data_IF_152422682643
#
_entry.id   IF_152422682643
#
_cell.length_a   1.000
_cell.length_b   1.000
_cell.length_c   1.000
_cell.angle_alpha   90.00
_cell.angle_beta   90.00
_cell.angle_gamma   90.00
#
_symmetry.space_group_name_H-M   'P 1'
#
loop_
_entity.id
_entity.type
_entity.pdbx_description
1 polymer ?
#
# COMPACT_ATOMS: atom_id res chain seq x y z
N UNK A 1 18.05 -4.34 19.45
CA UNK A 1 17.40 -5.38 19.19
C UNK A 1 16.77 -5.22 17.66
N UNK A 2 16.85 -6.25 16.76
CA UNK A 2 16.51 -5.84 15.51
C UNK A 2 15.01 -6.36 15.54
N UNK A 3 14.18 -5.40 15.02
CA UNK A 3 12.80 -5.75 14.90
C UNK A 3 12.63 -6.20 13.34
N UNK A 4 12.29 -7.92 12.90
CA UNK A 4 12.13 -8.38 11.71
C UNK A 4 10.78 -7.85 10.96
N UNK A 5 10.82 -6.94 9.79
CA UNK A 5 10.00 -6.45 9.68
C UNK A 5 9.08 -7.64 8.68
N UNK A 6 7.69 -8.54 8.96
CA UNK A 6 7.37 -9.23 7.66
C UNK A 6 6.04 -8.34 6.67
N UNK A 7 6.60 -8.70 5.94
CA UNK A 7 5.67 -8.17 4.87
C UNK A 7 4.22 -8.66 4.78
N UNK A 8 3.16 -7.98 4.34
CA UNK A 8 1.59 -8.17 4.13
C UNK A 8 1.88 -8.56 2.66
N UNK A 9 0.80 -9.44 2.68
CA UNK A 9 1.57 -10.31 0.79
C UNK A 9 0.00 -10.58 0.44
N UNK A 10 -0.47 -10.34 -0.62
CA UNK A 10 -1.68 -10.48 -1.09
C UNK A 10 -0.92 -10.77 -3.05
N UNK A 11 -1.52 -11.90 -3.73
CA UNK A 11 -1.29 -12.22 -4.82
C UNK A 11 -2.75 -13.06 -5.48
N UNK A 12 -2.73 -11.50 -6.75
CA UNK A 12 -4.32 -11.45 -7.21
C UNK A 12 -4.07 -11.75 -9.18
N UNK A 13 -4.11 -12.82 -9.92
CA UNK A 13 -3.72 -12.59 -11.22
C UNK A 13 -2.34 -12.75 -11.50
N UNK A 14 -1.43 -12.85 -10.40
CA UNK A 14 0.01 -13.13 -10.86
C UNK A 14 0.55 -12.05 -10.70
N UNK A 15 -0.39 -11.11 -10.31
CA UNK A 15 0.64 -9.82 -9.41
C UNK A 15 0.33 -9.77 -7.75
N UNK A 16 2.16 -9.75 -7.18
CA UNK A 16 2.10 -10.04 -6.00
C UNK A 16 2.19 -8.57 -5.48
N UNK A 17 1.71 -8.66 -4.46
CA UNK A 17 1.73 -6.68 -3.73
C UNK A 17 1.88 -7.40 -2.10
N UNK A 18 3.31 -6.80 -1.59
CA UNK A 18 3.77 -7.00 -0.37
C UNK A 18 4.23 -5.72 -0.23
N UNK A 19 3.35 -5.30 1.06
CA UNK A 19 3.77 -3.62 1.91
C UNK A 19 4.16 -3.84 3.58
N UNK A 20 5.08 -2.71 3.69
CA UNK A 20 5.71 -2.89 4.99
C UNK A 20 5.16 -1.55 5.40
N UNK A 21 4.44 -1.49 6.65
CA UNK A 21 3.91 -0.29 7.17
C UNK A 21 5.23 -0.01 8.29
N UNK A 22 5.27 1.90 8.40
CA UNK A 22 6.25 2.14 9.33
C UNK A 22 5.85 3.36 9.97
N UNK A 23 5.69 3.39 11.60
CA UNK A 23 5.32 4.63 12.28
C UNK A 23 6.33 5.12 12.24
N UNK A 24 6.01 6.40 12.04
CA UNK A 24 7.18 7.17 12.18
C UNK A 24 6.31 8.62 13.21
N UNK A 25 7.23 8.40 14.28
CA UNK A 25 6.95 9.07 15.55
C UNK A 25 7.31 10.74 15.55
N UNK A 26 8.93 11.08 15.21
CA UNK A 26 9.16 12.13 14.66
C UNK A 26 8.27 12.87 13.80
N UNK A 27 7.13 12.20 12.48
CA UNK A 27 6.10 13.16 12.14
C UNK A 27 5.34 13.23 12.63
N UNK A 28 4.96 12.34 13.77
CA UNK A 28 3.61 12.30 14.36
C UNK A 28 3.75 14.01 15.64
N UNK A 29 2.04 14.15 15.37
CA UNK A 29 1.76 14.85 16.65
C UNK A 29 0.80 14.36 17.51
N UNK A 30 1.30 14.11 18.72
CA UNK A 30 0.34 13.12 19.94
C UNK A 30 -0.86 13.86 20.43
N UNK A 31 -0.06 15.36 20.35
CA UNK A 31 -1.53 16.34 20.78
C UNK A 31 -2.29 16.70 20.40
N UNK A 32 -2.37 16.67 18.97
CA UNK A 32 -3.41 16.97 17.78
C UNK A 32 -4.02 15.17 17.35
N UNK A 33 -3.46 14.28 18.16
CA UNK A 33 -3.51 13.04 17.55
C UNK A 33 -3.62 12.55 16.56
N UNK A 34 -2.11 13.41 15.58
CA UNK A 34 -2.00 13.17 14.33
C UNK A 34 -0.51 11.63 14.38
N UNK A 35 -0.76 10.81 13.41
CA UNK A 35 -0.03 9.69 13.95
C UNK A 35 0.52 9.84 12.36
N UNK A 36 1.76 9.62 12.00
CA UNK A 36 2.33 9.37 10.74
C UNK A 36 2.49 8.01 10.40
N UNK A 37 2.97 7.56 9.38
CA UNK A 37 3.33 6.29 9.07
C UNK A 37 3.61 6.43 7.21
N UNK A 38 4.83 5.90 7.08
CA UNK A 38 5.08 5.64 5.88
C UNK A 38 4.72 4.26 5.40
N UNK A 39 4.12 3.59 4.38
CA UNK A 39 3.99 2.19 3.69
C UNK A 39 5.23 2.14 2.84
N UNK A 40 5.91 0.71 2.67
CA UNK A 40 6.83 0.63 1.14
C UNK A 40 5.82 -0.40 0.25
N UNK A 41 5.76 -0.35 -0.55
CA UNK A 41 5.13 -1.07 -1.85
C UNK A 41 6.01 -1.87 -2.78
N UNK A 42 6.09 -3.23 -2.72
CA UNK A 42 6.96 -3.92 -3.58
C UNK A 42 5.82 -4.61 -4.78
N UNK A 43 5.89 -4.10 -6.07
CA UNK A 43 4.86 -5.28 -6.80
C UNK A 43 5.82 -5.51 -8.33
N UNK A 44 4.78 -6.94 -7.80
CA UNK A 44 6.00 -7.93 -9.01
C UNK A 44 5.30 -8.84 -9.50
N UNK A 45 5.31 -8.53 -11.23
CA UNK A 45 4.31 -9.25 -12.16
C UNK A 45 4.93 -10.52 -12.55
N UNK A 46 4.29 -11.41 -11.22
CA UNK A 46 4.63 -13.15 -11.78
C UNK A 46 3.72 -13.57 -13.00
N UNK A 47 3.48 -12.64 -13.77
CA UNK A 47 2.94 -13.18 -14.75
C UNK A 47 3.79 -13.99 -16.15
N UNK A 48 3.26 -14.16 -16.93
CA UNK A 48 3.99 -14.46 -18.28
C UNK A 48 4.03 -13.34 -18.99
N UNK A 49 2.84 -12.06 -18.93
CA UNK A 49 2.34 -11.02 -19.89
C UNK A 49 3.21 -9.81 -19.52
N UNK A 50 3.16 -8.65 -19.89
CA UNK A 50 3.65 -7.46 -19.49
C UNK A 50 2.49 -6.95 -18.95
N UNK A 51 2.54 -5.94 -18.58
CA UNK A 51 0.90 -5.32 -17.87
C UNK A 51 1.88 -4.05 -17.38
N UNK A 52 0.54 -2.70 -17.33
CA UNK A 52 1.24 -1.49 -16.81
C UNK A 52 -0.05 -1.23 -15.71
N UNK A 53 0.55 -1.08 -14.58
CA UNK A 53 -0.11 -0.16 -13.46
C UNK A 53 -0.66 1.26 -14.42
N UNK A 54 -1.82 1.25 -14.19
CA UNK A 54 -2.63 2.64 -14.41
C UNK A 54 -3.20 3.78 -13.15
N UNK A 55 -3.90 2.91 -12.43
CA UNK A 55 -4.63 3.74 -11.23
C UNK A 55 -4.36 3.05 -9.68
N UNK A 56 -4.62 3.33 -9.07
CA UNK A 56 -4.89 3.61 -7.51
C UNK A 56 -5.86 3.51 -6.19
N UNK A 57 -6.23 2.80 -5.90
CA UNK A 57 -7.48 2.94 -5.06
C UNK A 57 -7.08 2.44 -3.44
N UNK A 58 -7.28 3.55 -3.06
CA UNK A 58 -7.18 3.17 -1.35
C UNK A 58 -7.84 3.69 -0.44
N UNK A 59 -7.99 2.52 0.76
CA UNK A 59 -9.20 2.93 1.84
C UNK A 59 -8.29 3.07 2.86
N UNK A 60 -8.65 3.94 3.74
CA UNK A 60 -7.78 4.48 5.25
C UNK A 60 -8.89 4.09 6.57
N UNK A 61 -8.27 3.74 7.51
CA UNK A 61 -9.55 3.09 8.49
C UNK A 61 -8.44 3.74 9.41
N UNK A 62 -8.86 4.38 10.30
CA UNK A 62 -8.80 4.68 11.79
C UNK A 62 -9.68 4.20 12.99
N UNK A 63 -9.25 3.56 13.65
CA UNK A 63 -9.88 2.85 14.69
C UNK A 63 -10.97 1.80 14.20
N UNK A 64 -11.23 1.66 13.26
CA UNK A 64 -12.21 0.70 12.40
C UNK A 64 -13.20 1.43 11.48
N UNK A 65 -13.32 2.61 11.57
CA UNK A 65 -13.95 3.88 10.53
C UNK A 65 -12.77 3.96 9.75
N UNK A 66 -14.00 4.09 8.36
CA UNK A 66 -13.18 5.06 7.13
C UNK A 66 -12.88 6.42 7.04
N UNK A 67 -11.78 6.74 7.31
CA UNK A 67 -11.22 8.06 7.66
C UNK A 67 -10.88 8.79 5.56
N UNK A 68 -10.66 7.97 5.44
CA UNK A 68 -10.27 8.54 4.04
C UNK A 68 -10.45 7.50 2.59
N UNK A 69 -10.46 7.96 1.74
CA UNK A 69 -10.84 7.14 0.24
C UNK A 69 -9.76 8.00 -0.75
N UNK A 70 -9.26 7.29 -1.50
CA UNK A 70 -7.87 8.19 -2.05
C UNK A 70 -8.05 7.41 -3.86
N UNK A 71 -8.48 7.76 -4.92
CA UNK A 71 -8.23 7.11 -6.04
C UNK A 71 -7.40 8.45 -6.65
N UNK A 72 -6.60 7.44 -7.73
CA UNK A 72 -6.17 8.53 -9.03
C UNK A 72 -5.20 7.71 -9.57
N UNK A 73 -4.52 8.48 -10.59
CA UNK A 73 -3.62 7.63 -11.58
C UNK A 73 -2.33 7.82 -11.34
N UNK A 74 -1.97 6.21 -11.17
CA UNK A 74 -0.76 5.94 -10.68
C UNK A 74 -0.71 5.51 -9.61
N UNK A 75 1.13 5.69 -9.18
CA UNK A 75 1.67 5.40 -7.75
C UNK A 75 2.71 6.19 -8.00
N UNK A 76 2.71 7.53 -7.33
CA UNK A 76 3.94 8.56 -6.61
C UNK A 76 4.31 9.03 -8.14
N UNK A 77 3.00 9.64 -9.21
CA UNK A 77 3.71 10.29 -10.38
C UNK A 77 4.32 8.95 -11.92
N UNK A 78 3.69 7.88 -11.21
CA UNK A 78 4.08 6.80 -12.19
C UNK A 78 3.30 5.83 -12.93
N UNK A 79 3.26 5.44 -13.86
CA UNK A 79 2.56 4.51 -14.29
C UNK A 79 3.22 3.19 -14.99
N UNK A 80 3.77 2.62 -14.12
CA UNK A 80 5.17 1.31 -14.27
C UNK A 80 4.55 0.26 -15.50
N UNK A 81 5.19 -0.09 -16.14
CA UNK A 81 5.21 -1.20 -17.18
C UNK A 81 5.49 -2.05 -16.94
N UNK A 82 5.08 -3.68 -16.76
CA UNK A 82 6.21 -4.51 -16.22
C UNK A 82 5.93 -5.60 -16.96
N UNK A 83 7.20 -6.44 -17.58
CA UNK A 83 7.60 -7.18 -18.16
C UNK A 83 7.30 -8.23 -16.98
N UNK A 84 7.28 -9.75 -17.39
CA UNK A 84 7.37 -10.76 -17.06
C UNK A 84 8.47 -11.20 -16.01
N UNK A 85 7.93 -11.03 -14.57
CA UNK A 85 9.41 -11.12 -13.62
C UNK A 85 9.98 -9.56 -13.06
N UNK A 86 9.65 -8.63 -14.05
CA UNK A 86 9.94 -7.47 -13.30
C UNK A 86 9.00 -6.93 -12.05
N UNK A 87 9.72 -5.88 -11.26
CA UNK A 87 9.10 -4.86 -9.89
C UNK A 87 9.40 -3.47 -10.01
N UNK A 88 8.28 -3.27 -9.10
CA UNK A 88 8.12 -1.35 -8.94
C UNK A 88 7.96 -1.68 -7.54
N UNK A 89 8.94 -1.12 -6.64
CA UNK A 89 9.24 -0.50 -5.54
C UNK A 89 8.88 1.02 -4.98
N UNK A 90 7.46 1.64 -4.27
CA UNK A 90 7.67 3.06 -3.88
C UNK A 90 6.92 2.94 -2.54
N UNK A 91 7.75 4.75 -2.08
CA UNK A 91 7.44 4.34 -0.17
C UNK A 91 6.35 5.92 -0.95
N UNK A 92 5.16 5.18 0.40
CA UNK A 92 4.53 6.66 0.47
C UNK A 92 3.91 6.67 1.92
N UNK A 93 3.23 7.71 2.09
CA UNK A 93 2.76 7.88 3.52
C UNK A 93 1.38 8.11 4.05
N UNK A 94 0.97 8.23 5.24
CA UNK A 94 -0.64 8.76 5.50
C UNK A 94 -0.43 8.69 7.02
N UNK A 95 -1.93 9.65 7.37
CA UNK A 95 -1.74 10.06 8.77
C UNK A 95 -3.05 9.89 9.52
N UNK A 96 -3.32 8.75 10.29
CA UNK A 96 -4.63 8.74 10.95
C UNK A 96 -4.51 9.03 12.48
N UNK A 97 -5.94 9.46 12.90
CA UNK A 97 -5.90 9.99 14.14
C UNK A 97 -6.29 9.24 15.47
N UNK A 98 -5.58 7.68 15.09
CA UNK A 98 -5.73 7.10 16.73
C UNK A 98 -4.12 6.07 16.05
N UNK A 99 -4.41 5.54 18.14
CA UNK A 99 -2.80 4.16 18.01
C UNK A 99 -3.55 3.75 16.97
N UNK A 100 -4.17 2.83 16.23
CA UNK A 100 -4.44 2.24 14.95
C UNK A 100 -5.75 2.33 14.04
N UNK A 101 -4.97 1.49 13.46
CA UNK A 101 -5.65 1.68 11.84
C UNK A 101 -5.34 0.77 10.92
N UNK A 102 -5.47 1.04 9.78
CA UNK A 102 -5.54 -0.06 8.18
C UNK A 102 -5.86 0.48 7.54
N UNK A 103 -4.90 0.07 6.16
CA UNK A 103 -4.95 0.46 4.50
C UNK A 103 -5.93 -0.82 3.87
N UNK A 104 -6.24 -0.41 3.09
CA UNK A 104 -6.50 -1.37 1.98
C UNK A 104 -7.13 -0.77 0.46
N UNK A 105 -6.79 -1.52 -0.75
CA UNK A 105 -7.01 -0.81 -1.49
C UNK A 105 -6.97 -1.79 -2.97
N UNK A 106 -6.77 -1.46 -3.78
CA UNK A 106 -6.63 -1.94 -5.38
C UNK A 106 -5.47 -1.68 -6.43
N UNK A 107 -4.98 -1.73 -7.26
CA UNK A 107 -4.54 -0.96 -8.29
C UNK A 107 -5.73 -1.85 -9.09
N UNK A 108 -5.16 -0.55 -10.22
CA UNK A 108 -6.17 -1.01 -11.67
C UNK A 108 -4.49 -1.34 -12.88
N UNK A 109 -4.44 -2.76 -13.29
CA UNK A 109 -3.34 -2.99 -14.08
C UNK A 109 -4.22 -3.06 -15.91
N UNK A 110 -3.08 -2.71 -17.03
CA UNK A 110 -3.48 -3.00 -18.02
C UNK A 110 -3.04 -3.70 -18.67
N UNK A 111 -3.70 -4.87 -19.45
CA UNK A 111 -2.90 -6.10 -20.28
C UNK A 111 -2.66 -5.23 -21.91
N UNK A 112 -1.78 -5.54 -22.45
CA UNK A 112 -1.22 -5.44 -23.99
C UNK A 112 -2.50 -5.70 -24.90
N UNK A 113 -3.58 -6.88 -24.83
CA UNK A 113 -4.70 -6.54 -25.71
C UNK A 113 -5.96 -5.58 -24.79
N UNK A 114 -5.63 -4.09 -24.10
CA UNK A 114 -6.43 -3.40 -24.01
C UNK A 114 -7.21 -3.33 -22.73
N UNK A 115 -7.54 -4.95 -22.40
CA UNK A 115 -8.38 -4.81 -21.12
C UNK A 115 -7.99 -4.87 -20.24
N UNK A 116 -8.46 -4.98 -18.95
CA UNK A 116 -8.61 -3.99 -17.52
C UNK A 116 -8.41 -4.90 -16.46
N UNK A 117 -7.70 -5.07 -15.49
CA UNK A 117 -7.95 -5.94 -14.17
C UNK A 117 -7.89 -5.54 -12.72
N UNK A 118 -7.71 -5.22 -11.73
CA UNK A 118 -7.63 -5.37 -10.80
C UNK A 118 -6.96 -6.11 -9.77
N UNK A 119 -5.84 -5.69 -9.29
CA UNK A 119 -5.25 -6.65 -7.97
C UNK A 119 -4.94 -5.98 -6.56
N UNK A 120 -5.42 -6.83 -5.86
CA UNK A 120 -5.62 -6.68 -4.48
C UNK A 120 -4.81 -5.95 -4.15
N UNK A 121 -4.28 -5.00 -2.98
CA UNK A 121 -3.66 -4.65 -2.28
C UNK A 121 -3.89 -5.10 -0.81
N UNK A 122 -2.78 -5.97 0.10
CA UNK A 122 -3.55 -6.87 1.32
C UNK A 122 -3.77 -5.73 2.28
N UNK A 123 -4.68 -6.01 3.27
CA UNK A 123 -4.83 -5.09 4.24
C UNK A 123 -4.35 -5.00 5.22
N UNK A 124 -3.51 -4.11 5.47
CA UNK A 124 -2.26 -3.91 6.24
C UNK A 124 -2.73 -3.08 7.43
N UNK A 125 -2.21 -3.53 9.01
CA UNK A 125 -2.12 -2.06 9.93
C UNK A 125 -1.20 -1.50 10.11
N UNK A 126 -1.85 -0.28 10.96
CA UNK A 126 -1.23 0.63 10.93
C UNK A 126 -1.09 0.59 12.51
N UNK A 127 0.12 0.44 13.26
CA UNK A 127 -0.09 0.29 14.60
C UNK A 127 1.20 0.79 14.94
N UNK A 128 0.81 2.18 16.35
CA UNK A 128 1.44 2.67 16.79
C UNK A 128 2.73 2.23 17.56
N UNK A 129 3.68 2.65 18.16
CA UNK A 129 4.34 1.82 19.31
C UNK A 129 3.73 2.26 20.87
N UNK A 130 2.82 3.09 20.96
CA UNK A 130 1.87 3.28 22.51
C UNK A 130 0.97 2.04 22.25
N UNK A 131 0.47 1.16 20.98
CA UNK A 131 -0.73 0.30 20.97
C UNK A 131 0.22 -1.23 21.43
N UNK A 132 1.51 -1.28 20.93
CA UNK A 132 1.94 -2.22 21.22
C UNK A 132 2.48 -2.60 23.42
N UNK A 133 2.03 -1.46 23.92
CA UNK A 133 2.55 -1.48 25.42
C UNK A 133 1.56 -2.38 25.80
#
# INVERSE_FOLDING_TARGET
>A
MMIQETPFVQVTQGIRIAVIPNYLPEQSNLESQNYAFSYTVLIVNEREDTVQLTRRHWYVFSAGELLAEVEGEGVVGAQPILAAGESFKYVSGTVIHDIVGAMAGHYTFLHSDGSNFTAEIPMFDLVTSMALQ
#
